data_IF_097188213273
#
_entry.id   IF_097188213273
#
_cell.length_a   1.000
_cell.length_b   1.000
_cell.length_c   1.000
_cell.angle_alpha   90.00
_cell.angle_beta   90.00
_cell.angle_gamma   90.00
#
_symmetry.space_group_name_H-M   'P 1'
#
loop_
_entity.id
_entity.type
_entity.pdbx_description
1 polymer ?
#
# COMPACT_ATOMS: atom_id res chain seq x y z
N UNK A 1 13.19 -12.19 19.00
CA UNK A 1 13.87 -13.42 18.25
C UNK A 1 14.31 -12.85 17.06
N UNK A 2 15.97 -12.54 16.69
CA UNK A 2 16.32 -12.07 15.62
C UNK A 2 16.09 -12.76 14.16
N UNK A 3 15.75 -12.33 12.87
CA UNK A 3 16.31 -12.60 12.02
C UNK A 3 17.20 -12.17 11.56
N UNK A 4 18.21 -13.28 11.26
CA UNK A 4 19.30 -13.26 11.00
C UNK A 4 20.17 -12.19 11.25
N UNK A 5 20.13 -12.12 12.95
CA UNK A 5 21.08 -11.21 13.55
C UNK A 5 20.40 -10.12 13.53
N UNK A 6 19.18 -9.71 12.67
CA UNK A 6 18.30 -8.23 13.00
C UNK A 6 16.65 -8.21 13.92
N UNK A 7 16.40 -6.83 14.33
CA UNK A 7 14.99 -6.28 14.91
C UNK A 7 14.01 -6.61 13.46
N UNK A 8 13.36 -7.19 13.46
CA UNK A 8 12.04 -6.72 12.82
C UNK A 8 10.87 -6.57 13.03
N UNK A 9 10.21 -5.42 12.51
CA UNK A 9 8.97 -4.86 12.62
C UNK A 9 8.32 -4.87 11.86
N UNK A 10 6.83 -5.23 12.19
CA UNK A 10 5.81 -5.31 11.37
C UNK A 10 4.73 -3.99 11.53
N UNK A 11 4.49 -2.71 10.69
CA UNK A 11 3.48 -1.63 10.58
C UNK A 11 2.30 -2.38 10.03
N UNK A 12 1.19 -1.90 10.66
CA UNK A 12 0.14 -2.85 10.35
C UNK A 12 -0.98 -1.65 10.26
N UNK A 13 -1.38 -0.84 9.09
CA UNK A 13 -1.61 0.43 9.17
C UNK A 13 -4.08 -0.40 8.91
N UNK A 14 -4.76 0.24 9.45
CA UNK A 14 -6.08 0.03 9.79
C UNK A 14 -7.12 1.12 9.57
N UNK A 15 -7.98 0.92 8.32
CA UNK A 15 -9.14 2.06 8.67
C UNK A 15 -10.51 1.26 7.34
N UNK A 16 -11.38 0.85 9.27
CA UNK A 16 -12.58 0.62 8.93
C UNK A 16 -12.73 -1.09 8.14
N UNK A 17 -11.19 -1.70 8.99
CA UNK A 17 -11.07 -2.95 8.34
C UNK A 17 -11.80 -4.46 9.61
N UNK A 18 -12.73 -3.78 9.95
CA UNK A 18 -13.62 -5.02 10.78
C UNK A 18 -13.91 -5.83 10.76
N UNK A 19 -14.03 -7.49 11.30
CA UNK A 19 -13.80 -8.69 10.90
C UNK A 19 -12.31 -8.83 10.24
N UNK A 20 -11.53 -8.88 10.03
CA UNK A 20 -10.06 -9.00 9.61
C UNK A 20 -9.05 -8.44 10.30
N UNK A 21 -9.25 -7.37 11.21
CA UNK A 21 -7.76 -7.06 11.68
C UNK A 21 -7.18 -7.88 12.84
N UNK A 22 -8.16 -8.17 13.64
CA UNK A 22 -8.05 -9.18 14.45
C UNK A 22 -7.27 -10.73 14.31
N UNK A 23 -7.68 -11.23 13.38
CA UNK A 23 -6.84 -12.50 12.77
C UNK A 23 -5.41 -11.88 12.05
N UNK A 24 -4.98 -10.43 11.52
CA UNK A 24 -4.38 -10.27 10.83
C UNK A 24 -3.28 -9.95 11.84
N UNK A 25 -3.26 -9.42 13.32
CA UNK A 25 -2.42 -9.19 14.47
C UNK A 25 -1.95 -10.51 14.52
N UNK A 26 -2.96 -11.68 15.22
CA UNK A 26 -2.91 -12.58 15.82
C UNK A 26 -2.18 -13.79 14.92
N UNK A 27 -2.12 -13.48 13.28
CA UNK A 27 -1.02 -14.24 12.33
C UNK A 27 0.43 -13.62 11.74
N UNK A 28 0.73 -12.42 12.23
CA UNK A 28 1.73 -11.93 12.06
C UNK A 28 2.60 -12.87 12.47
N UNK A 29 3.64 -13.76 12.04
CA UNK A 29 4.42 -14.94 12.00
C UNK A 29 5.61 -14.23 13.36
N UNK A 30 6.21 -15.56 14.32
CA UNK A 30 6.57 -15.36 15.18
C UNK A 30 8.48 -14.69 15.00
N UNK A 31 9.17 -14.63 14.12
CA UNK A 31 9.80 -14.07 13.83
C UNK A 31 10.17 -12.69 13.73
N UNK A 32 8.88 -12.25 13.85
CA UNK A 32 8.93 -10.40 14.41
C UNK A 32 8.87 -10.67 15.60
N UNK A 33 9.67 -9.14 15.78
CA UNK A 33 9.81 -8.82 17.09
C UNK A 33 8.82 -7.62 17.75
N UNK A 34 8.57 -7.49 17.03
CA UNK A 34 7.13 -6.32 17.39
C UNK A 34 6.32 -5.49 15.92
N UNK A 35 5.10 -5.44 16.23
CA UNK A 35 4.21 -5.24 15.60
C UNK A 35 3.33 -3.39 15.89
N UNK A 36 3.14 -2.79 14.70
CA UNK A 36 3.36 -1.24 15.08
C UNK A 36 1.48 -1.81 14.30
N UNK A 37 0.37 -1.40 15.02
CA UNK A 37 -0.51 -1.55 14.32
C UNK A 37 -1.38 -0.05 15.02
N UNK A 38 -1.96 0.60 13.61
CA UNK A 38 -2.03 2.16 13.59
C UNK A 38 -3.82 2.24 12.98
N UNK A 39 -4.97 2.69 13.63
CA UNK A 39 -5.90 2.82 13.39
C UNK A 39 -5.89 3.98 12.64
N UNK A 40 -5.84 4.50 11.73
CA UNK A 40 -6.09 5.66 10.98
C UNK A 40 -7.63 6.61 11.22
N UNK A 41 -8.24 6.29 12.19
CA UNK A 41 -9.28 7.03 12.89
C UNK A 41 -10.91 5.87 12.29
N UNK A 42 -10.69 4.63 12.47
CA UNK A 42 -12.08 4.05 11.94
C UNK A 42 -13.10 4.24 12.53
N UNK A 43 -14.29 4.08 12.02
CA UNK A 43 -15.52 3.96 12.51
C UNK A 43 -15.99 3.46 12.85
N UNK A 44 -15.87 1.74 12.67
CA UNK A 44 -16.53 0.68 13.35
C UNK A 44 -15.24 0.09 14.14
N UNK A 45 -15.70 -1.40 14.33
CA UNK A 45 -15.48 -1.92 15.39
C UNK A 45 -13.40 -2.23 14.89
N UNK A 46 -13.07 -1.74 14.06
CA UNK A 46 -11.66 -1.82 14.02
C UNK A 46 -10.61 -1.59 15.08
N UNK A 47 -10.79 -0.40 15.87
CA UNK A 47 -9.66 -0.53 17.36
C UNK A 47 -10.61 -0.94 18.20
N UNK A 48 -11.59 -1.69 18.39
CA UNK A 48 -11.84 -2.54 19.61
C UNK A 48 -10.93 -3.85 19.16
N UNK A 49 -11.32 -4.86 17.57
CA UNK A 49 -11.10 -5.80 17.45
C UNK A 49 -9.20 -5.98 17.54
N UNK A 50 -8.75 -4.92 17.25
CA UNK A 50 -6.88 -5.12 17.13
C UNK A 50 -6.77 -4.63 18.27
N UNK A 51 -7.39 -4.01 19.42
CA UNK A 51 -6.47 -3.95 20.97
C UNK A 51 -7.12 -5.06 21.26
N UNK A 52 -8.16 -5.78 21.87
CA UNK A 52 -8.14 -7.26 21.64
C UNK A 52 -7.20 -8.01 21.37
N UNK A 53 -7.21 -8.21 20.18
CA UNK A 53 -6.23 -9.13 19.74
C UNK A 53 -4.70 -8.53 20.04
N UNK A 54 -3.80 -7.14 19.99
CA UNK A 54 -2.81 -6.72 20.74
C UNK A 54 -3.05 -7.34 22.52
N UNK A 55 -3.92 -7.28 22.90
CA UNK A 55 -4.06 -7.88 24.79
C UNK A 55 -3.40 -9.34 24.47
N UNK A 56 -4.38 -10.05 23.39
CA UNK A 56 -4.34 -11.75 23.71
C UNK A 56 -2.95 -12.17 23.02
N UNK A 57 -2.76 -10.93 22.62
CA UNK A 57 -0.78 -11.92 22.03
C UNK A 57 0.19 -11.20 22.87
N UNK A 58 0.40 -9.96 23.66
CA UNK A 58 0.62 -9.39 25.18
C UNK A 58 0.60 -10.26 25.91
N UNK A 59 -0.30 -11.02 25.62
CA UNK A 59 -0.58 -12.24 27.13
C UNK A 59 0.81 -13.23 26.71
N UNK A 60 1.29 -13.40 25.56
CA UNK A 60 2.11 -14.62 25.49
C UNK A 60 3.00 -14.43 24.70
N UNK A 61 3.42 -13.11 23.96
CA UNK A 61 4.78 -12.69 23.54
C UNK A 61 5.05 -11.33 24.27
N UNK A 62 6.28 -10.84 24.15
CA UNK A 62 6.58 -9.68 24.49
C UNK A 62 7.70 -9.36 23.76
N UNK A 63 7.98 -7.87 23.26
CA UNK A 63 8.85 -7.30 22.30
C UNK A 63 10.31 -7.55 23.08
N UNK A 64 11.34 -7.47 22.44
CA UNK A 64 12.51 -7.38 22.59
C UNK A 64 13.08 -6.90 23.97
N UNK A 65 12.77 -5.58 24.16
CA UNK A 65 13.07 -4.57 25.76
C UNK A 65 11.79 -5.21 26.77
N UNK A 66 11.36 -6.25 26.47
CA UNK A 66 10.22 -6.59 27.54
C UNK A 66 9.22 -6.09 27.60
N UNK A 67 8.69 -5.11 26.94
CA UNK A 67 7.42 -4.58 26.83
C UNK A 67 6.40 -5.28 25.87
N UNK A 68 5.47 -4.40 25.13
CA UNK A 68 4.65 -5.22 24.51
C UNK A 68 5.07 -5.77 23.10
N UNK A 69 4.61 -6.83 22.44
CA UNK A 69 4.72 -7.47 21.48
C UNK A 69 4.16 -6.83 20.23
N UNK A 70 2.70 -6.40 20.50
CA UNK A 70 2.09 -5.71 19.61
C UNK A 70 1.62 -3.85 20.52
N UNK A 71 2.08 -3.06 19.86
CA UNK A 71 2.09 -1.28 20.13
C UNK A 71 0.89 -1.00 19.24
N UNK A 72 -0.26 -0.79 19.75
CA UNK A 72 -1.35 -0.07 19.27
C UNK A 72 -1.80 1.62 19.17
N UNK A 73 -1.29 1.67 18.14
CA UNK A 73 -1.71 3.34 17.48
C UNK A 73 -2.87 4.34 16.99
N UNK A 74 -3.82 5.49 17.88
CA UNK A 74 -5.25 5.79 17.16
C UNK A 74 -4.45 7.02 16.49
N UNK A 75 -5.04 7.51 15.30
CA UNK A 75 -4.99 8.62 14.82
C UNK A 75 -6.29 9.28 15.42
N UNK A 76 -6.01 10.48 15.82
CA UNK A 76 -7.49 11.72 15.66
C UNK A 76 -8.04 12.41 14.79
N UNK A 77 -7.27 12.30 13.74
CA UNK A 77 -7.63 12.39 12.41
C UNK A 77 -7.16 11.52 11.05
N UNK A 78 -7.65 10.94 10.68
CA UNK A 78 -7.81 10.43 9.25
C UNK A 78 -6.37 11.02 8.35
N UNK A 79 -5.34 10.42 8.48
CA UNK A 79 -3.86 10.89 7.85
C UNK A 79 -4.07 9.94 6.20
N UNK A 80 -4.49 8.96 6.05
CA UNK A 80 -4.50 8.43 4.91
C UNK A 80 -3.55 7.07 5.01
N UNK A 81 -3.35 6.16 4.24
CA UNK A 81 -2.42 4.69 4.48
C UNK A 81 -1.07 5.13 4.61
N UNK A 82 -0.64 6.22 4.07
CA UNK A 82 0.99 6.44 3.98
C UNK A 82 1.12 6.97 5.14
N UNK A 83 -0.15 8.16 5.46
CA UNK A 83 0.46 8.68 7.27
C UNK A 83 0.46 7.82 8.03
N UNK A 84 -0.52 6.16 8.31
CA UNK A 84 -0.46 5.10 9.18
C UNK A 84 0.75 4.91 9.29
N UNK A 85 0.88 4.29 8.03
CA UNK A 85 2.68 3.47 7.43
C UNK A 85 3.39 4.19 8.28
N UNK A 86 3.88 5.90 8.12
CA UNK A 86 4.54 6.86 8.46
C UNK A 86 4.43 6.57 10.36
N UNK A 87 3.76 6.85 10.79
CA UNK A 87 3.31 6.74 12.45
C UNK A 87 4.05 5.52 12.78
N UNK A 88 3.85 4.42 12.04
CA UNK A 88 4.06 3.10 12.42
C UNK A 88 5.44 2.83 12.19
N UNK A 89 6.04 3.56 11.28
CA UNK A 89 7.83 4.02 11.15
C UNK A 89 8.83 4.35 11.96
N UNK A 90 7.33 5.72 12.28
CA UNK A 90 8.31 6.64 13.54
C UNK A 90 8.59 6.06 14.97
N UNK A 91 7.43 5.14 14.80
CA UNK A 91 8.03 4.59 16.28
C UNK A 91 8.50 3.44 16.21
N UNK A 92 8.97 2.31 15.17
CA UNK A 92 9.56 1.31 14.98
C UNK A 92 11.37 1.92 15.18
N UNK A 93 11.32 3.47 14.51
CA UNK A 93 12.87 3.65 14.18
C UNK A 93 13.35 4.16 15.73
N UNK A 94 12.36 4.76 16.12
CA UNK A 94 12.39 5.33 17.93
C UNK A 94 12.91 3.77 18.84
N UNK A 95 12.16 2.48 18.48
CA UNK A 95 12.02 1.15 19.17
C UNK A 95 13.61 0.66 18.72
N UNK A 96 14.55 0.86 17.90
CA UNK A 96 15.46 0.77 17.12
C UNK A 96 15.58 -0.43 16.58
N UNK A 97 14.60 -1.01 15.74
CA UNK A 97 13.97 -2.07 15.18
C UNK A 97 14.76 -1.54 13.12
N UNK A 98 15.13 -2.47 12.88
CA UNK A 98 16.22 -2.36 11.79
C UNK A 98 15.77 -2.82 10.29
N UNK A 99 15.10 -3.77 10.52
CA UNK A 99 14.02 -4.15 9.40
C UNK A 99 12.60 -3.93 9.84
N UNK A 100 11.77 -2.85 8.51
CA UNK A 100 10.60 -2.80 8.71
C UNK A 100 9.46 -3.15 7.66
N UNK A 101 9.20 -3.94 7.77
CA UNK A 101 7.44 -4.48 6.88
C UNK A 101 6.34 -3.83 7.08
N UNK A 102 5.41 -3.74 5.84
CA UNK A 102 3.91 -3.19 5.78
C UNK A 102 3.61 -4.67 5.86
N UNK A 103 2.22 -4.83 6.25
CA UNK A 103 1.07 -5.78 6.13
C UNK A 103 -0.18 -5.06 6.54
N UNK A 104 -1.26 -5.32 5.26
CA UNK A 104 -2.35 -4.16 5.12
C UNK A 104 -3.52 -4.75 6.42
N UNK A 105 -3.67 -4.50 7.07
CA UNK A 105 -5.16 -4.93 8.12
C UNK A 105 -6.25 -5.68 7.52
N UNK A 106 -6.37 -5.40 5.96
CA UNK A 106 -7.74 -6.54 4.93
C UNK A 106 -7.37 -7.90 4.96
N UNK A 107 -6.79 -8.42 5.20
CA UNK A 107 -5.74 -10.28 5.08
C UNK A 107 -5.94 -10.39 3.77
N UNK A 108 -5.32 -9.74 2.98
CA UNK A 108 -4.92 -9.92 1.36
C UNK A 108 -3.57 -10.07 1.38
N UNK A 109 -2.85 -10.01 2.43
CA UNK A 109 -1.52 -9.98 2.74
C UNK A 109 -1.19 -11.25 3.47
N UNK A 110 -0.79 -12.47 2.72
CA UNK A 110 -0.50 -13.41 3.46
C UNK A 110 1.04 -13.51 4.23
N UNK A 111 0.59 -13.80 5.39
CA UNK A 111 1.60 -13.70 6.52
C UNK A 111 2.93 -14.37 6.12
N UNK A 112 2.75 -16.14 5.51
CA UNK A 112 3.59 -16.88 5.47
C UNK A 112 4.71 -16.47 4.13
N UNK A 113 4.31 -14.88 3.48
CA UNK A 113 4.98 -14.53 2.68
C UNK A 113 6.17 -13.41 3.23
N UNK A 114 5.81 -12.66 4.33
CA UNK A 114 6.46 -11.83 5.13
C UNK A 114 7.93 -12.39 5.47
N UNK A 115 8.65 -13.49 5.52
CA UNK A 115 9.97 -14.26 5.38
C UNK A 115 10.54 -13.78 4.29
N UNK A 116 9.99 -13.64 3.24
CA UNK A 116 10.70 -13.18 1.38
C UNK A 116 10.63 -12.16 1.16
N UNK A 117 10.11 -11.53 1.72
CA UNK A 117 10.30 -9.88 2.10
C UNK A 117 11.57 -9.16 3.08
N UNK A 118 11.47 -9.90 4.00
CA UNK A 118 12.14 -9.54 4.75
C UNK A 118 13.61 -9.86 4.99
N UNK A 119 13.86 -11.31 4.43
CA UNK A 119 15.17 -11.81 3.94
C UNK A 119 15.82 -10.53 3.37
N UNK A 120 15.89 -10.71 2.00
CA UNK A 120 16.73 -9.54 1.30
C UNK A 120 17.52 -8.37 1.91
N UNK A 121 16.31 -8.28 2.37
CA UNK A 121 16.70 -6.74 3.33
C UNK A 121 17.49 -6.90 4.89
N UNK A 122 16.97 -8.03 5.44
CA UNK A 122 18.24 -8.36 6.97
C UNK A 122 19.32 -8.81 6.57
N UNK A 123 19.43 -9.53 5.89
CA UNK A 123 21.11 -10.18 5.01
C UNK A 123 21.89 -8.70 4.10
N UNK A 124 21.20 -7.36 4.02
CA UNK A 124 21.91 -6.37 3.44
C UNK A 124 21.90 -6.92 1.79
N UNK A 125 21.22 -7.81 0.83
CA UNK A 125 20.99 -7.48 -0.45
C UNK A 125 20.70 -6.87 -1.04
N UNK A 126 19.34 -6.21 -0.36
CA UNK A 126 18.85 -4.75 -0.84
C UNK A 126 18.18 -3.60 0.58
N UNK A 127 18.26 -2.19 0.11
CA UNK A 127 17.67 -1.82 1.10
C UNK A 127 15.84 -1.59 0.97
N UNK A 128 15.36 -2.38 0.26
CA UNK A 128 13.88 -2.31 0.10
C UNK A 128 13.45 -3.67 -0.79
N UNK A 129 12.95 -4.13 -0.28
CA UNK A 129 11.61 -5.09 -1.16
C UNK A 129 10.56 -4.90 -0.78
N UNK A 130 9.44 -5.25 -2.19
CA UNK A 130 8.45 -5.20 -2.25
C UNK A 130 7.68 -6.36 -2.89
N UNK A 131 6.52 -6.73 -2.52
CA UNK A 131 6.10 -7.95 -3.63
C UNK A 131 5.67 -7.54 -5.09
N UNK A 132 5.19 -8.72 -5.60
CA UNK A 132 5.36 -8.73 -7.14
C UNK A 132 3.75 -9.70 -7.53
N UNK A 133 2.81 -9.11 -7.64
CA UNK A 133 1.91 -9.62 -7.86
C UNK A 133 1.85 -9.90 -9.79
N UNK A 134 2.33 -9.60 -10.74
CA UNK A 134 2.08 -9.48 -12.06
C UNK A 134 3.69 -9.82 -12.99
N UNK A 135 4.54 -9.86 -11.83
CA UNK A 135 5.55 -10.62 -12.90
C UNK A 135 5.10 -12.11 -13.35
N UNK A 136 4.55 -13.27 -12.34
CA UNK A 136 4.09 -14.29 -12.29
C UNK A 136 2.63 -14.55 -13.46
N UNK A 137 2.52 -15.15 -14.35
CA UNK A 137 1.40 -15.52 -15.22
C UNK A 137 0.18 -16.09 -14.39
N UNK A 138 0.48 -17.19 -13.32
CA UNK A 138 -0.44 -17.69 -12.65
C UNK A 138 -1.34 -16.58 -11.56
N UNK A 139 -0.79 -15.62 -10.96
CA UNK A 139 -1.43 -14.39 -10.04
C UNK A 139 -2.43 -13.42 -11.00
N UNK A 140 -2.64 -13.86 -12.11
CA UNK A 140 -3.37 -13.12 -12.48
C UNK A 140 -4.71 -12.83 -13.08
N UNK A 141 -5.18 -14.15 -12.71
CA UNK A 141 -6.38 -15.03 -12.88
C UNK A 141 -7.53 -13.88 -11.98
N UNK A 142 -8.25 -13.76 -12.62
CA UNK A 142 -9.63 -12.64 -12.15
C UNK A 142 -9.55 -11.35 -12.09
N UNK A 143 -8.51 -10.78 -12.74
CA UNK A 143 -8.18 -9.09 -13.04
C UNK A 143 -8.76 -9.01 -14.14
N UNK A 144 -9.93 -8.01 -14.39
CA UNK A 144 -10.30 -7.36 -15.07
C UNK A 144 -9.22 -6.69 -16.59
N UNK A 145 -9.18 -6.47 -17.75
CA UNK A 145 -8.53 -6.02 -18.85
C UNK A 145 -8.84 -4.62 -18.52
N UNK A 146 -9.18 -4.12 -18.29
CA UNK A 146 -9.24 -2.61 -17.79
C UNK A 146 -8.25 -2.47 -16.49
N UNK A 147 -8.48 -2.84 -15.75
CA UNK A 147 -7.25 -3.18 -14.59
C UNK A 147 -5.88 -3.04 -14.32
N UNK A 148 -5.92 -4.45 -15.69
CA UNK A 148 -4.62 -5.01 -16.44
C UNK A 148 -4.04 -3.74 -17.10
N UNK A 149 -4.71 -3.04 -18.11
CA UNK A 149 -4.08 -2.25 -18.94
C UNK A 149 -3.95 -0.87 -17.67
N UNK A 150 -4.51 -0.56 -16.60
CA UNK A 150 -4.21 0.57 -15.68
C UNK A 150 -2.99 0.29 -14.97
N UNK A 151 -2.97 -0.97 -14.77
CA UNK A 151 -1.39 -1.30 -14.25
C UNK A 151 -0.02 -0.87 -14.82
N UNK A 152 -0.63 -1.70 -16.07
CA UNK A 152 0.47 -2.00 -17.15
C UNK A 152 1.46 -0.01 -17.06
N UNK A 153 0.45 0.76 -17.59
CA UNK A 153 0.30 2.48 -17.71
C UNK A 153 0.91 2.84 -16.71
N UNK A 154 0.56 2.72 -15.10
CA UNK A 154 1.21 3.43 -14.06
C UNK A 154 2.42 2.60 -13.88
N UNK A 155 2.58 0.88 -13.82
CA UNK A 155 4.24 0.43 -13.74
C UNK A 155 5.07 1.32 -14.38
N UNK A 156 4.53 1.73 -16.04
CA UNK A 156 5.49 2.47 -16.79
C UNK A 156 5.83 3.85 -16.82
N UNK A 157 4.77 4.35 -16.37
CA UNK A 157 4.97 5.93 -15.22
C UNK A 157 5.63 5.57 -14.11
N UNK A 158 5.63 5.11 -13.46
CA UNK A 158 6.52 4.54 -12.21
C UNK A 158 7.72 4.42 -12.80
N UNK A 159 8.26 3.30 -13.64
CA UNK A 159 9.64 3.15 -14.10
C UNK A 159 10.59 4.35 -14.27
N UNK A 160 9.85 5.09 -15.38
CA UNK A 160 10.33 6.11 -16.04
C UNK A 160 10.01 7.34 -14.63
N UNK A 161 9.19 7.51 -13.74
CA UNK A 161 9.06 8.63 -12.93
C UNK A 161 10.33 8.25 -11.64
N UNK A 162 10.25 6.81 -11.36
CA UNK A 162 11.22 6.19 -10.01
C UNK A 162 12.91 6.52 -10.88
N UNK A 163 12.69 6.16 -11.83
CA UNK A 163 13.95 5.11 -12.27
C UNK A 163 14.80 3.60 -12.27
N UNK A 164 13.84 2.65 -11.58
CA UNK A 164 13.64 1.61 -11.54
C UNK A 164 12.79 0.97 -12.59
N UNK A 165 13.64 0.77 -13.69
CA UNK A 165 13.61 0.33 -15.27
C UNK A 165 13.06 -1.13 -14.79
N UNK A 166 13.43 -2.05 -14.40
CA UNK A 166 13.21 -3.47 -14.40
C UNK A 166 11.94 -3.70 -12.75
N UNK A 167 11.63 -2.95 -12.15
CA UNK A 167 10.93 -3.22 -11.59
C UNK A 167 9.18 -2.94 -11.91
N UNK A 168 8.59 -4.23 -11.53
CA UNK A 168 7.47 -4.98 -11.61
C UNK A 168 5.79 -4.23 -10.28
N UNK A 169 4.79 -4.18 -10.87
CA UNK A 169 3.74 -3.98 -9.54
C UNK A 169 3.97 -2.88 -8.44
N UNK A 170 4.39 -1.84 -9.14
CA UNK A 170 5.04 -0.24 -8.43
C UNK A 170 3.60 -0.17 -6.97
N UNK A 171 2.36 -0.29 -6.58
CA UNK A 171 1.40 -0.08 -6.33
C UNK A 171 1.22 -1.44 -5.19
N UNK A 172 2.21 -2.32 -4.87
CA UNK A 172 2.41 -3.30 -4.26
C UNK A 172 2.24 -2.68 -2.31
N UNK A 173 1.77 -2.81 -1.57
CA UNK A 173 1.65 -2.40 -0.34
C UNK A 173 2.36 -3.03 0.17
N UNK A 174 2.66 -4.15 0.23
CA UNK A 174 3.41 -5.65 0.93
C UNK A 174 4.75 -5.38 0.58
N UNK A 175 5.97 -4.97 1.42
CA UNK A 175 7.07 -4.26 1.58
C UNK A 175 7.97 -4.47 2.83
N UNK A 176 9.39 -4.34 2.59
CA UNK A 176 10.35 -4.11 3.53
C UNK A 176 10.97 -3.39 3.49
N UNK A 177 11.52 -2.55 3.99
CA UNK A 177 12.89 -1.90 4.59
C UNK A 177 13.82 -1.81 5.45
N UNK A 178 14.66 -1.47 4.88
CA UNK A 178 15.97 -1.51 6.48
C UNK A 178 15.89 0.02 6.95
N UNK A 179 16.37 -0.04 7.87
CA UNK A 179 15.96 1.26 9.18
C UNK A 179 16.93 2.56 8.12
N UNK A 180 18.45 1.80 7.97
CA UNK A 180 19.05 2.70 7.44
C UNK A 180 18.71 3.16 5.98
N UNK A 181 18.50 2.62 5.15
CA UNK A 181 17.57 2.99 3.96
C UNK A 181 16.44 3.85 4.02
N UNK A 182 15.30 3.64 4.97
CA UNK A 182 14.20 5.11 4.98
C UNK A 182 15.24 6.67 5.93
N UNK A 183 15.96 5.82 6.53
CA UNK A 183 16.60 7.32 7.24
C UNK A 183 17.67 7.95 6.60
N UNK A 184 18.01 7.14 5.19
CA UNK A 184 18.43 7.98 3.97
C UNK A 184 17.74 8.65 3.59
N UNK A 185 16.16 8.83 3.54
CA UNK A 185 15.24 9.89 3.11
C UNK A 185 14.37 10.36 3.74
N UNK A 186 14.32 11.47 3.51
CA UNK A 186 13.25 12.24 4.32
C UNK A 186 11.54 11.66 3.94
N UNK A 187 11.17 10.30 4.59
CA UNK A 187 9.94 9.58 4.43
C UNK A 187 8.35 10.58 4.52
N UNK A 188 9.15 11.33 6.23
CA UNK A 188 7.97 12.64 6.86
C UNK A 188 7.32 13.08 5.40
N UNK A 189 8.45 13.97 4.82
CA UNK A 189 7.62 14.63 3.56
C UNK A 189 7.19 13.91 2.15
N UNK A 190 6.97 12.84 2.78
CA UNK A 190 6.40 12.18 0.80
C UNK A 190 4.43 11.88 1.15
N UNK A 191 4.36 11.39 0.24
CA UNK A 191 2.55 11.47 0.17
C UNK A 191 1.89 10.68 1.29
N UNK A 192 1.01 11.33 1.65
CA UNK A 192 -0.03 10.38 3.11
C UNK A 192 -0.85 9.52 2.38
N UNK A 193 -1.27 9.47 1.04
CA UNK A 193 -2.45 8.61 0.39
C UNK A 193 -1.70 8.04 -0.52
N UNK A 194 -2.52 7.00 -1.36
CA UNK A 194 -2.40 6.73 -2.58
C UNK A 194 -1.61 7.27 -3.82
N UNK A 195 -0.16 6.42 -3.52
CA UNK A 195 1.02 7.56 -3.99
C UNK A 195 2.34 7.37 -3.18
N UNK A 196 2.02 7.17 -1.74
CA UNK A 196 2.94 6.71 -0.69
C UNK A 196 4.58 6.08 -1.32
N UNK A 197 3.88 4.36 -1.72
CA UNK A 197 4.78 3.91 -2.60
C UNK A 197 5.96 4.43 -3.30
N UNK A 198 4.97 5.00 -4.42
CA UNK A 198 5.65 5.51 -5.72
C UNK A 198 6.20 6.46 -5.40
N UNK A 199 6.15 7.39 -4.73
CA UNK A 199 7.53 8.56 -3.87
C UNK A 199 8.81 8.31 -3.14
N UNK A 200 8.23 6.99 -2.08
CA UNK A 200 9.11 6.33 -1.93
C UNK A 200 10.27 5.55 -2.63
N UNK A 201 9.81 5.26 -4.10
CA UNK A 201 10.33 4.55 -4.92
C UNK A 201 11.55 5.43 -5.93
N UNK A 202 10.47 6.44 -5.83
CA UNK A 202 11.44 7.96 -6.53
C UNK A 202 12.73 8.08 -5.45
N UNK A 203 12.46 8.33 -3.98
CA UNK A 203 13.59 9.05 -3.10
C UNK A 203 14.35 7.96 -3.05
N UNK A 204 14.28 6.85 -3.04
CA UNK A 204 15.26 5.56 -2.99
C UNK A 204 16.23 5.86 -4.06
N UNK A 205 15.84 5.55 -5.17
CA UNK A 205 16.45 5.59 -6.30
C UNK A 205 17.54 6.94 -6.26
N UNK A 206 16.99 7.99 -5.81
CA UNK A 206 17.64 9.33 -5.60
C UNK A 206 19.05 9.00 -4.59
N UNK A 207 18.96 8.19 -3.78
CA UNK A 207 19.63 8.03 -2.77
C UNK A 207 20.30 6.37 -2.97
N UNK A 208 20.47 6.21 -4.40
CA UNK A 208 20.80 4.80 -4.72
C UNK A 208 20.50 3.74 -3.86
N UNK A 209 19.67 3.27 -3.36
CA UNK A 209 18.89 2.86 -2.47
C UNK A 209 18.74 1.13 -3.60
N UNK A 210 19.33 -0.29 -3.23
CA UNK A 210 19.05 -1.18 -4.01
C UNK A 210 17.31 -1.71 -3.78
N UNK A 211 16.74 -1.90 -5.05
CA UNK A 211 15.16 -2.57 -5.01
C UNK A 211 15.25 -4.13 -5.15
N UNK A 212 14.47 -5.01 -4.75
CA UNK A 212 14.11 -6.70 -5.17
C UNK A 212 12.29 -6.41 -5.00
N UNK A 213 11.95 -7.20 -5.79
CA UNK A 213 10.71 -7.61 -6.57
C UNK A 213 10.43 -9.32 -5.93
N UNK A 214 9.61 -9.27 -4.85
CA UNK A 214 9.38 -10.74 -4.65
C UNK A 214 8.42 -11.42 -5.27
N UNK A 215 8.16 -12.15 -6.08
CA UNK A 215 6.85 -12.46 -6.70
C UNK A 215 6.08 -13.44 -5.24
N UNK A 216 5.02 -12.89 -5.34
CA UNK A 216 3.49 -13.43 -4.44
C UNK A 216 2.49 -13.49 -5.21
N UNK A 217 1.52 -15.04 -4.56
CA UNK A 217 0.31 -14.79 -5.27
C UNK A 217 -0.78 -13.79 -4.65
N UNK A 218 -1.39 -13.40 -5.14
CA UNK A 218 -3.02 -12.05 -4.90
C UNK A 218 -3.98 -12.95 -4.27
N UNK A 219 -4.16 -12.51 -2.64
CA UNK A 219 -5.06 -13.33 -2.20
C UNK A 219 -5.71 -12.10 -2.13
N UNK A 220 -7.15 -12.74 -3.01
CA UNK A 220 -8.08 -12.17 -3.17
C UNK A 220 -9.47 -12.63 -2.61
N UNK A 221 -9.98 -12.00 -1.27
CA UNK A 221 -10.84 -12.00 -0.57
C UNK A 221 -12.24 -11.84 -1.06
N UNK A 222 -13.29 -11.27 -0.37
CA UNK A 222 -14.93 -10.73 -0.76
C UNK A 222 -14.94 -9.21 -0.46
N UNK A 223 -13.77 -9.03 -0.50
CA UNK A 223 -14.04 -7.24 -0.15
C UNK A 223 -13.80 -6.69 -1.38
N UNK A 224 -15.20 -5.20 -1.32
CA UNK A 224 -14.95 -4.30 -2.62
C UNK A 224 -13.52 -3.66 -2.79
N UNK A 225 -12.78 -3.63 -3.56
CA UNK A 225 -11.64 -2.42 -3.91
C UNK A 225 -12.69 -1.13 -3.81
N UNK A 226 -12.31 -0.26 -3.19
CA UNK A 226 -12.92 1.21 -2.72
C UNK A 226 -11.94 2.35 -3.96
N UNK A 227 -11.39 1.71 -4.56
CA UNK A 227 -10.40 2.87 -5.12
C UNK A 227 -11.04 3.02 -6.62
N UNK A 228 -11.30 4.25 -6.81
CA UNK A 228 -12.11 5.21 -7.56
C UNK A 228 -10.67 5.71 -8.53
N UNK A 229 -10.57 4.98 -9.45
CA UNK A 229 -9.31 5.11 -10.75
C UNK A 229 -9.40 6.68 -11.26
N UNK A 230 -11.19 6.84 -11.94
CA UNK A 230 -10.70 8.32 -12.65
C UNK A 230 -10.23 9.68 -11.44
N UNK A 231 -10.24 9.45 -10.55
CA UNK A 231 -9.63 10.45 -9.05
C UNK A 231 -8.31 10.10 -9.20
N UNK A 232 -7.58 9.15 -9.38
CA UNK A 232 -6.43 8.78 -9.02
C UNK A 232 -5.30 8.90 -9.75
N UNK A 233 -5.84 8.17 -11.17
CA UNK A 233 -4.65 8.26 -12.32
C UNK A 233 -4.30 9.85 -12.37
N UNK A 234 -4.97 10.83 -12.37
CA UNK A 234 -4.35 12.43 -12.66
C UNK A 234 -3.45 12.66 -11.31
N UNK A 235 -3.83 12.40 -10.58
CA UNK A 235 -3.49 12.87 -9.15
C UNK A 235 -1.69 12.18 -9.35
N UNK A 236 -1.73 11.03 -9.50
CA UNK A 236 -0.56 9.99 -8.98
C UNK A 236 0.28 10.63 -10.31
N UNK A 237 -0.10 10.58 -11.43
CA UNK A 237 1.08 11.03 -12.79
C UNK A 237 1.01 12.40 -12.67
N UNK A 238 0.22 13.26 -12.10
CA UNK A 238 1.06 14.53 -11.81
C UNK A 238 2.28 14.39 -10.57
N UNK A 239 2.06 13.64 -9.60
CA UNK A 239 3.23 13.29 -8.03
C UNK A 239 4.50 12.87 -9.32
N UNK A 240 4.08 11.56 -10.10
CA UNK A 240 5.03 11.06 -11.08
C UNK A 240 5.94 11.94 -11.73
N UNK A 241 5.39 12.79 -12.38
CA UNK A 241 5.95 13.68 -13.02
C UNK A 241 6.58 14.93 -12.24
N UNK A 242 6.16 15.32 -11.49
CA UNK A 242 6.98 16.17 -10.44
C UNK A 242 7.68 15.75 -9.79
N UNK A 243 7.91 14.19 -9.17
CA UNK A 243 9.11 13.44 -8.85
C UNK A 243 10.20 13.06 -9.98
N UNK A 244 9.57 12.61 -11.07
CA UNK A 244 10.60 12.76 -12.00
C UNK A 244 11.37 14.01 -12.62
N UNK A 245 10.73 15.02 -12.47
CA UNK A 245 11.46 16.75 -12.84
C UNK A 245 12.49 16.47 -11.39
N UNK A 246 12.00 16.41 -10.34
CA UNK A 246 12.94 16.40 -9.20
C UNK A 246 14.37 15.86 -9.23
N UNK A 247 13.79 14.65 -9.74
CA UNK A 247 15.00 13.41 -10.00
C UNK A 247 16.17 14.00 -10.79
N UNK A 248 15.59 14.42 -12.07
CA UNK A 248 16.11 15.05 -13.25
C UNK A 248 17.12 16.16 -12.97
N UNK A 249 16.48 17.21 -12.04
CA UNK A 249 16.68 18.29 -11.85
C UNK A 249 18.53 18.28 -10.23
N UNK A 250 17.85 17.24 -9.63
CA UNK A 250 18.49 16.37 -8.48
C UNK A 250 20.28 16.50 -9.33
N UNK A 251 19.96 15.35 -10.09
CA UNK A 251 20.61 14.83 -11.03
C UNK A 251 21.78 15.64 -11.93
N UNK A 252 21.42 17.02 -12.53
CA UNK A 252 21.96 18.14 -13.28
C UNK A 252 22.83 18.85 -11.96
N UNK A 253 22.72 18.89 -10.79
CA UNK A 253 22.90 19.82 -10.00
C UNK A 253 24.39 19.14 -8.78
N UNK A 254 24.17 17.98 -8.65
CA UNK A 254 24.47 16.88 -7.41
C UNK A 254 25.96 17.00 -8.06
N UNK A 255 27.01 17.81 -7.30
CA UNK A 255 28.79 17.46 -7.91
C UNK A 255 29.00 16.02 -7.61
N UNK A 256 28.32 15.10 -6.92
CA UNK A 256 28.94 13.63 -6.36
C UNK A 256 28.77 12.77 -7.19
N UNK A 257 28.09 13.03 -7.97
CA UNK A 257 27.57 11.75 -8.99
C UNK A 257 27.14 12.12 -10.26
N UNK A 258 27.88 11.14 -11.28
CA UNK A 258 28.07 11.00 -12.92
C UNK A 258 26.40 9.81 -13.21
N UNK A 259 25.95 9.48 -11.90
CA UNK A 259 24.61 8.85 -11.83
C UNK A 259 23.28 9.47 -12.56
N UNK A 260 23.06 9.87 -13.79
CA UNK A 260 22.23 10.32 -14.18
C UNK A 260 21.92 11.53 -15.06
N UNK A 261 23.66 12.18 -14.89
CA UNK A 261 23.42 13.47 -15.47
C UNK A 261 23.42 13.42 -17.10
N UNK A 262 24.40 11.64 -17.47
CA UNK A 262 23.80 11.74 -18.94
C UNK A 262 22.22 11.86 -19.81
N UNK A 263 21.52 10.96 -18.90
CA UNK A 263 19.99 10.93 -19.07
C UNK A 263 19.69 11.86 -18.90
N UNK A 264 20.00 12.63 -18.13
CA UNK A 264 18.95 14.22 -17.40
C UNK A 264 19.34 14.91 -18.63
N UNK A 265 20.67 15.22 -19.39
CA UNK A 265 20.78 16.17 -20.78
C UNK A 265 20.48 15.70 -21.79
N UNK A 266 19.91 14.29 -21.91
CA UNK A 266 18.93 14.03 -22.96
C UNK A 266 17.92 14.30 -22.72
N UNK A 267 16.93 14.14 -21.57
CA UNK A 267 15.73 14.35 -21.66
C UNK A 267 15.49 15.77 -21.91
N UNK A 268 16.36 16.33 -21.19
CA UNK A 268 16.03 17.94 -21.52
C UNK A 268 16.35 18.66 -22.72
N UNK A 269 17.43 17.98 -23.66
CA UNK A 269 17.78 18.36 -24.60
C UNK A 269 16.40 17.82 -25.87
N UNK A 270 15.74 16.99 -25.51
CA UNK A 270 14.87 16.16 -26.34
C UNK A 270 13.40 17.06 -26.13
N UNK A 271 13.25 17.28 -24.88
CA UNK A 271 12.18 17.83 -24.22
C UNK A 271 12.30 19.54 -24.95
N UNK A 272 13.08 20.23 -25.01
CA UNK A 272 13.33 21.33 -25.76
C UNK A 272 13.12 21.27 -27.23
N UNK A 273 13.98 20.42 -27.43
CA UNK A 273 13.85 20.14 -29.28
C UNK A 273 12.37 20.14 -29.64
N UNK A 274 11.86 18.97 -29.27
CA UNK A 274 10.47 18.60 -29.26
C UNK A 274 9.74 19.88 -28.99
N UNK A 275 10.01 20.25 -27.83
CA UNK A 275 8.70 21.89 -27.66
C UNK A 275 8.95 23.02 -28.98
N UNK A 276 10.35 23.76 -29.24
CA UNK A 276 10.20 23.98 -30.06
C UNK A 276 9.55 23.17 -31.54
N UNK A 277 9.48 22.55 -31.58
CA UNK A 277 9.55 21.73 -32.78
C UNK A 277 7.78 21.98 -33.04
N UNK A 278 6.89 21.67 -31.94
CA UNK A 278 5.63 22.12 -31.67
C UNK A 278 5.11 23.76 -32.36
N UNK A 279 5.88 24.56 -31.45
CA UNK A 279 5.57 25.93 -31.53
C UNK A 279 6.00 26.07 -32.55
N UNK A 280 7.35 25.64 -33.73
CA UNK A 280 7.25 25.69 -35.10
C UNK A 280 6.21 25.50 -36.42
N UNK A 281 5.53 24.34 -35.81
CA UNK A 281 4.08 23.90 -36.42
C UNK A 281 3.09 24.89 -36.95
N UNK A 282 3.33 25.73 -35.66
CA UNK A 282 2.08 27.09 -35.90
C UNK A 282 2.92 27.94 -36.48
N UNK A 283 4.24 28.12 -36.74
CA UNK A 283 4.77 29.14 -37.41
C UNK A 283 5.14 29.46 -38.86
N UNK A 284 4.57 28.21 -39.70
CA UNK A 284 5.26 28.05 -41.01
C UNK A 284 6.84 27.29 -41.44
N UNK A 285 7.31 27.27 -39.92
CA UNK A 285 8.44 26.15 -39.97
C UNK A 285 8.86 25.31 -40.80
N UNK A 286 9.87 25.01 -40.90
CA UNK A 286 10.40 23.32 -41.61
C UNK A 286 10.44 22.56 -40.06
N UNK A 287 9.25 21.93 -40.33
CA UNK A 287 8.73 20.84 -38.74
C UNK A 287 9.11 19.61 -38.72
N UNK A 288 9.66 19.01 -39.76
CA UNK A 288 9.96 17.45 -40.23
C UNK A 288 10.74 17.09 -39.64
N UNK A 289 12.14 17.42 -39.46
CA UNK A 289 13.24 16.49 -38.84
C UNK A 289 13.24 16.89 -37.25
N UNK A 290 12.61 18.02 -36.70
CA UNK A 290 13.36 18.30 -35.07
C UNK A 290 12.32 17.76 -34.64
N UNK A 291 11.14 17.40 -34.42
CA UNK A 291 9.77 16.28 -34.09
C UNK A 291 10.56 15.48 -33.48
N UNK A 292 10.81 14.27 -34.80
CA UNK A 292 11.63 13.00 -34.34
C UNK A 292 13.35 13.00 -33.72
N UNK A 293 13.90 13.80 -34.15
CA UNK A 293 15.48 14.05 -33.72
C UNK A 293 14.76 14.24 -31.74
N UNK A 294 13.72 15.10 -31.63
CA UNK A 294 13.62 15.68 -29.93
C UNK A 294 13.48 13.92 -29.82
N UNK A 295 12.08 13.43 -29.94
CA UNK A 295 11.74 12.18 -29.66
C UNK A 295 12.40 11.03 -29.19
N UNK A 296 13.86 10.84 -30.62
CA UNK A 296 14.98 9.88 -30.35
C UNK A 296 15.40 10.95 -29.14
N UNK A 297 16.37 11.67 -28.71
CA UNK A 297 16.86 12.13 -27.50
C UNK A 297 15.96 11.81 -26.49
N UNK A 298 14.89 11.97 -26.34
CA UNK A 298 14.00 11.17 -25.08
C UNK A 298 14.03 9.83 -24.98
N UNK A 299 13.85 8.71 -25.93
CA UNK A 299 14.03 7.79 -26.04
C UNK A 299 15.49 7.48 -25.61
N UNK A 300 16.78 7.79 -25.96
CA UNK A 300 17.99 7.89 -25.63
C UNK A 300 18.14 7.99 -24.21
N UNK A 301 17.18 9.34 -24.17
CA UNK A 301 17.59 9.54 -22.62
C UNK A 301 16.73 8.21 -21.68
N UNK A 302 16.06 7.65 -21.86
CA UNK A 302 15.56 6.46 -21.21
C UNK A 302 16.26 5.39 -21.31
N UNK A 303 17.10 4.89 -22.36
CA UNK A 303 18.27 4.22 -22.42
C UNK A 303 19.15 4.36 -21.28
N UNK A 304 19.60 5.46 -21.69
CA UNK A 304 21.04 5.77 -20.73
C UNK A 304 20.83 5.49 -19.45
N UNK A 305 19.66 6.30 -18.88
CA UNK A 305 18.88 6.46 -17.63
C UNK A 305 18.73 4.79 -17.22
N UNK A 306 17.98 3.72 -17.67
CA UNK A 306 17.99 2.43 -17.48
C UNK A 306 19.21 1.55 -17.52
N UNK A 307 20.28 1.84 -18.26
CA UNK A 307 21.78 1.49 -18.05
C UNK A 307 22.16 2.20 -16.68
N UNK A 308 22.12 3.31 -16.08
CA UNK A 308 22.76 3.69 -15.14
C UNK A 308 21.66 3.71 -13.60
N UNK A 309 20.75 3.28 -14.07
CA UNK A 309 20.13 2.42 -12.48
C UNK A 309 20.10 0.95 -12.39
N UNK A 310 20.50 0.24 -13.23
CA UNK A 310 20.49 -0.96 -13.52
C UNK A 310 21.06 -1.85 -12.66
N UNK A 311 21.97 -1.60 -12.08
CA UNK A 311 22.74 -1.82 -10.40
C UNK A 311 21.45 -1.95 -9.20
N UNK A 312 21.12 -1.24 -9.36
CA UNK A 312 19.91 -0.58 -8.37
C UNK A 312 18.67 -1.87 -8.40
N UNK A 313 18.55 -2.37 -9.59
CA UNK A 313 17.64 -3.87 -9.22
C UNK A 313 18.01 -5.04 -8.93
N UNK A 314 17.84 -5.52 -7.81
CA UNK A 314 18.27 -7.13 -7.57
C UNK A 314 17.01 -8.04 -7.96
N UNK A 315 17.98 -9.05 -8.26
CA UNK A 315 17.04 -10.23 -8.65
C UNK A 315 16.53 -10.99 -7.27
N UNK A 316 15.18 -11.02 -7.01
CA UNK A 316 14.83 -11.74 -5.60
C UNK A 316 15.85 -13.42 -5.79
N UNK A 317 15.42 -13.98 -4.24
CA UNK A 317 16.54 -15.62 -4.48
C UNK A 317 14.99 -15.99 -5.13
N UNK A 318 15.39 -17.39 -5.29
CA UNK A 318 14.47 -18.06 -5.92
C UNK A 318 12.96 -18.81 -5.03
N UNK A 319 12.22 -18.62 -5.27
CA UNK A 319 11.50 -19.25 -4.03
C UNK A 319 11.52 -20.32 -3.18
N UNK A 320 11.98 -21.40 -3.57
CA UNK A 320 12.36 -22.65 -3.01
C UNK A 320 13.89 -22.58 -2.26
N UNK A 321 14.14 -21.35 -2.34
CA UNK A 321 16.14 -21.21 -1.65
C UNK A 321 15.81 -20.53 0.11
N UNK A 322 14.59 -20.00 -0.06
CA UNK A 322 14.64 -19.21 0.87
C UNK A 322 13.57 -20.28 2.17
N UNK A 323 13.82 -20.73 3.15
CA UNK A 323 13.37 -21.91 4.22
C UNK A 323 12.49 -20.90 5.23
N UNK A 324 11.74 -20.78 5.48
CA UNK A 324 11.07 -20.08 6.76
C UNK A 324 11.86 -20.34 7.69
N UNK A 325 12.66 -19.21 8.43
CA UNK A 325 13.36 -19.26 9.90
C UNK A 325 12.33 -20.45 10.51
N UNK A 326 13.78 -21.49 10.67
CA UNK A 326 13.56 -22.57 11.55
C UNK A 326 13.31 -22.45 13.15
N UNK A 327 11.96 -22.25 13.36
CA UNK A 327 11.20 -21.78 14.84
C UNK A 327 11.70 -22.93 15.75
N UNK A 328 12.43 -22.15 16.79
CA UNK A 328 13.56 -22.71 17.51
C UNK A 328 12.28 -23.91 18.24
N UNK A 329 12.49 -25.23 18.44
CA UNK A 329 12.01 -26.37 18.82
C UNK A 329 11.23 -26.23 20.27
N UNK A 330 11.22 -24.85 20.86
CA UNK A 330 10.62 -24.44 22.66
C UNK A 330 9.53 -24.02 22.11
N UNK A 331 8.85 -23.40 20.59
CA UNK A 331 7.45 -23.24 20.57
C UNK A 331 6.46 -24.24 20.11
N UNK A 332 7.11 -25.85 19.79
CA UNK A 332 6.21 -27.08 20.33
C UNK A 332 5.73 -27.63 21.45
N UNK A 333 6.23 -27.11 22.48
CA UNK A 333 6.15 -27.49 24.26
C UNK A 333 5.25 -26.64 24.70
N UNK A 334 5.07 -25.02 24.19
CA UNK A 334 3.33 -24.59 24.33
C UNK A 334 2.18 -24.77 23.60
N UNK A 335 2.52 -25.22 22.56
CA UNK A 335 0.90 -25.77 21.90
C UNK A 335 0.90 -27.07 22.28
N UNK A 336 1.79 -27.87 22.40
CA UNK A 336 1.42 -29.43 23.05
C UNK A 336 1.07 -29.41 24.15
N UNK A 337 1.58 -28.80 25.20
CA UNK A 337 0.77 -28.51 26.64
C UNK A 337 -0.93 -28.12 26.40
N UNK A 338 -0.84 -27.33 26.07
CA UNK A 338 -2.23 -26.91 25.68
C UNK A 338 -3.26 -27.92 25.08
N UNK A 339 -2.94 -28.90 24.23
CA UNK A 339 -3.29 -30.03 24.10
C UNK A 339 -3.86 -31.17 25.02
N UNK A 340 -2.84 -31.09 25.72
CA UNK A 340 -3.12 -32.19 27.03
C UNK A 340 -3.54 -31.83 28.32
N UNK A 341 -4.11 -30.70 28.78
CA UNK A 341 -4.94 -30.04 29.64
C UNK A 341 -5.89 -30.44 29.68
N UNK A 342 -6.36 -30.03 27.91
CA UNK A 342 -8.45 -30.40 28.05
C UNK A 342 -8.86 -32.19 27.63
N UNK A 343 -7.72 -32.59 27.72
CA UNK A 343 -7.72 -33.90 28.07
C UNK A 343 -8.46 -34.99 28.96
N UNK A 344 -7.98 -34.23 30.14
CA UNK A 344 -8.16 -34.69 31.88
C UNK A 344 -9.69 -34.47 32.57
N UNK A 345 -10.47 -34.01 32.02
CA UNK A 345 -11.44 -33.19 32.65
C UNK A 345 -12.79 -33.93 31.92
N UNK A 346 -12.64 -34.82 31.37
CA UNK A 346 -13.77 -35.29 30.47
C UNK A 346 -13.81 -37.30 30.50
N UNK A 347 -14.07 -37.61 31.59
CA UNK A 347 -13.77 -38.75 32.00
C UNK A 347 -14.27 -39.00 33.43
N UNK A 348 -15.77 -38.20 33.75
CA UNK A 348 -16.30 -39.34 34.76
C UNK A 348 -17.78 -38.78 34.77
N UNK A 349 -18.81 -39.46 33.92
CA UNK A 349 -20.01 -40.22 34.80
C UNK A 349 -20.67 -41.18 33.80
N UNK A 350 -21.44 -42.41 33.82
CA UNK A 350 -22.26 -42.60 33.16
C UNK A 350 -23.58 -42.64 34.10
N UNK A 351 -24.12 -42.88 33.14
CA UNK A 351 -25.33 -44.14 33.46
C UNK A 351 -26.34 -44.01 32.08
N UNK A 352 -26.94 -44.90 31.94
CA UNK A 352 -28.20 -45.32 30.79
C UNK A 352 -29.59 -44.91 31.51
N UNK A 353 -30.30 -45.32 30.36
CA UNK A 353 -31.83 -45.59 30.11
C UNK A 353 -32.62 -44.70 28.98
N UNK A 354 -33.15 -45.61 28.24
CA UNK A 354 -33.58 -46.37 27.15
C UNK A 354 -35.48 -46.35 27.90
N UNK A 355 -36.76 -45.29 26.90
CA UNK A 355 -37.64 -46.13 26.59
C UNK A 355 -38.67 -45.12 26.14
N UNK A 356 -39.36 -45.81 24.56
CA UNK A 356 -40.41 -45.80 24.03
C UNK A 356 -41.22 -44.60 23.55
N UNK A 357 -41.54 -44.74 22.07
CA UNK A 357 -42.40 -44.04 21.62
C UNK A 357 -43.98 -44.06 21.76
N UNK A 358 -44.99 -43.12 21.33
CA UNK A 358 -45.92 -43.47 21.63
C UNK A 358 -46.40 -42.32 20.37
N UNK A 359 -47.67 -42.57 19.44
CA UNK A 359 -48.27 -42.07 18.36
C UNK A 359 -49.54 -41.36 19.08
N UNK A 360 -50.05 -40.28 18.74
CA UNK A 360 -51.29 -39.50 18.28
C UNK A 360 -51.92 -39.07 17.60
N UNK A 361 -52.29 -39.99 16.23
CA UNK A 361 -52.98 -39.08 15.02
C UNK A 361 -54.61 -37.96 15.18
N UNK A 362 -54.45 -37.02 14.73
CA UNK A 362 -56.05 -37.38 13.50
C UNK A 362 -55.95 -35.74 12.67
N UNK A 363 -56.38 -36.83 11.48
CA UNK A 363 -57.30 -36.07 10.78
C UNK A 363 -57.35 -34.44 10.57
N UNK A 364 -58.16 -33.42 9.40
CA UNK A 364 -58.21 -33.69 8.48
C UNK A 364 -58.24 -32.36 7.79
N UNK A 365 -58.19 -31.87 6.54
CA UNK A 365 -58.88 -32.39 5.34
C UNK A 365 -58.66 -31.27 4.28
N UNK A 366 -58.39 -31.61 2.83
CA UNK A 366 -58.66 -31.25 1.79
C UNK A 366 -59.52 -30.00 1.45
N UNK A 367 -59.08 -28.75 0.45
CA UNK A 367 -58.71 -28.80 -0.91
C UNK A 367 -58.81 -27.58 -1.98
N UNK A 368 -57.96 -27.70 -2.47
CA UNK A 368 -58.77 -26.93 -4.19
C UNK A 368 -58.34 -25.01 -4.15
N UNK A 369 -57.28 -24.65 -4.65
CA UNK A 369 -57.17 -24.51 -5.95
C UNK A 369 -58.53 -23.32 -6.15
N UNK A 370 -57.71 -21.63 -7.38
CA UNK A 370 -56.94 -21.81 -8.51
C UNK A 370 -56.99 -20.26 -8.82
N UNK A 371 -56.19 -19.18 -9.21
CA UNK A 371 -55.96 -18.51 -10.46
C UNK A 371 -57.00 -17.39 -10.00
N UNK A 372 -55.82 -16.11 -10.52
CA UNK A 372 -56.19 -15.25 -11.29
C UNK A 372 -57.17 -13.55 -11.26
N UNK A 373 -56.50 -13.03 -11.57
CA UNK A 373 -57.05 -11.54 -12.07
C UNK A 373 -56.73 -10.14 -11.74
N UNK A 374 -56.38 -9.30 -12.55
CA UNK A 374 -56.13 -8.45 -12.71
C UNK A 374 -57.20 -7.33 -12.23
N UNK A 375 -57.34 -5.73 -12.41
CA UNK A 375 -57.32 -4.47 -12.31
C UNK A 375 -57.42 -3.26 -11.29
N UNK A 376 -56.60 -2.66 -10.95
CA UNK A 376 -56.90 -0.96 -11.60
C UNK A 376 -58.01 -0.75 -11.37
N UNK A 377 -58.09 0.72 -10.34
CA UNK A 377 -58.19 2.48 -10.10
C UNK A 377 -57.59 2.75 -9.16
N UNK A 378 -56.65 3.76 -9.40
CA UNK A 378 -57.03 4.85 -9.34
C UNK A 378 -57.73 6.53 -8.82
N UNK A 379 -56.47 7.45 -8.65
CA UNK A 379 -56.87 8.82 -8.51
C UNK A 379 -56.33 9.11 -7.08
N UNK A 380 -55.62 10.15 -6.62
CA UNK A 380 -55.54 11.43 -7.75
C UNK A 380 -54.40 12.32 -7.01
N UNK A 381 -53.17 13.29 -8.20
CA UNK A 381 -53.13 14.60 -8.75
C UNK A 381 -52.26 15.41 -7.42
N UNK A 382 -50.88 15.88 -7.02
CA UNK A 382 -50.10 16.34 -8.54
C UNK A 382 -48.53 16.95 -8.03
N UNK A 383 -47.60 17.00 -9.00
CA UNK A 383 -47.28 18.07 -10.11
C UNK A 383 -46.51 18.94 -9.04
N UNK A 384 -45.48 19.71 -9.16
CA UNK A 384 -44.60 19.67 -10.34
C UNK A 384 -43.00 19.76 -10.23
N UNK A 385 -42.12 19.85 -11.05
CA UNK A 385 -40.90 20.45 -11.17
C UNK A 385 -40.93 21.38 -12.01
N UNK A 386 -39.96 22.12 -11.80
CA UNK A 386 -38.49 21.76 -11.54
C UNK A 386 -37.39 23.04 -11.14
N UNK A 387 -36.10 23.28 -11.38
CA UNK A 387 -34.89 24.35 -11.96
C UNK A 387 -34.66 25.22 -10.73
N UNK A 388 -33.78 25.76 -10.70
CA UNK A 388 -32.50 26.08 -11.51
C UNK A 388 -31.11 26.92 -10.42
N UNK A 389 -30.22 27.03 -10.86
CA UNK A 389 -28.99 27.90 -10.59
C UNK A 389 -29.52 29.48 -10.05
N UNK A 390 -27.94 29.66 -9.18
CA UNK A 390 -27.85 31.53 -9.26
C UNK A 390 -27.07 31.41 -7.72
N UNK A 391 -25.51 32.16 -7.89
CA UNK A 391 -25.23 33.37 -8.21
C UNK A 391 -25.37 34.45 -7.19
N UNK A 392 -24.46 34.65 -6.67
CA UNK A 392 -23.42 36.14 -6.54
C UNK A 392 -23.97 37.64 -5.71
N UNK A 393 -23.05 38.41 -5.23
CA UNK A 393 -23.44 39.22 -4.73
C UNK A 393 -23.55 39.79 -3.08
N UNK A 394 -22.43 40.14 -2.18
CA UNK A 394 -21.52 41.20 -3.12
C UNK A 394 -22.23 42.54 -2.03
N UNK A 395 -21.07 42.84 -1.05
CA UNK A 395 -21.12 44.41 -0.68
C UNK A 395 -19.55 44.84 0.19
N UNK A 396 -19.17 45.49 -0.98
CA UNK A 396 -18.64 47.04 -0.75
C UNK A 396 -18.72 47.99 0.72
N UNK A 397 -17.27 48.56 -0.25
CA UNK A 397 -17.15 49.55 0.72
C UNK A 397 -15.32 49.48 0.65
N UNK A 398 -14.70 50.00 -0.33
CA UNK A 398 -13.91 51.60 -0.14
C UNK A 398 -14.11 52.02 1.44
N UNK A 399 -12.91 52.30 1.48
CA UNK A 399 -11.75 53.55 0.72
C UNK A 399 -10.33 53.81 1.60
N UNK A 400 -9.85 54.54 0.34
CA UNK A 400 -8.40 55.00 0.81
C UNK A 400 -7.16 54.65 1.92
N UNK A 401 -6.31 54.89 1.43
CA UNK A 401 -4.66 55.65 1.88
C UNK A 401 -3.27 55.26 1.40
N UNK A 402 -2.81 55.85 0.45
CA UNK A 402 -1.76 56.55 -0.08
C UNK A 402 -0.52 56.76 1.09
N UNK A 403 0.88 56.86 0.85
CA UNK A 403 1.82 57.03 1.12
C UNK A 403 2.54 55.94 2.13
N UNK A 404 3.70 55.25 1.54
CA UNK A 404 4.78 56.03 1.28
C UNK A 404 5.74 56.61 2.07
N UNK A 405 7.32 56.21 2.42
CA UNK A 405 8.71 56.25 2.88
C UNK A 405 8.35 56.17 4.38
N UNK A 406 9.60 55.15 4.94
CA UNK A 406 10.74 55.75 4.82
C UNK A 406 11.79 54.82 5.96
N UNK A 407 13.02 54.30 6.01
CA UNK A 407 14.22 54.16 6.50
C UNK A 407 13.76 53.37 7.68
N UNK A 408 14.68 52.15 8.47
CA UNK A 408 16.02 52.52 8.65
C UNK A 408 16.77 51.28 9.61
N UNK A 409 17.52 50.77 9.39
CA UNK A 409 18.33 50.25 10.56
C UNK A 409 18.09 49.12 11.79
N UNK A 410 18.35 47.90 11.90
CA UNK A 410 18.35 47.49 12.67
C UNK A 410 18.68 45.77 12.80
#
# INVERSE_FOLDING_TARGET
MTYGDRTVAVVVPAYNESGFIGDVVETVPAFVDRVYVVDDKSSDATWEEMTEAADRMNDRLSGPDGGDWVVTIRHEVNQGVGGAIKTGYDRALEDGMEVLAVMNGDGQMDPNQLHRLVHPVAVGDAGYAKGDRLSHPGHRDGMSPWRSFGNHLLTTLTRVGSGYWRMHDPQNGYTAVSSEALEAIDYESTYDRYGFCNDLLVRFNVRGVPLVDVPMPAVYGDETSHIRYSQFAPGLSLLLLKSFLRRLARSLVSPAGDRGRGSALLYLGGLLLSAASVVALFGRGRTRVTLPAGLALVVGGMAVDARSNAELYHRAPPVDAVDAPSMPASAHAAADAEANDDAVDASADGTDGSTELTEMDTDDTETTETTGGTEETNGREGRERPDEAATDGGSSGADDGAAAGEEDDG
#
